data_IF_448503005268
#
_entry.id   IF_448503005268
#
_cell.length_a   1.000
_cell.length_b   1.000
_cell.length_c   1.000
_cell.angle_alpha   90.00
_cell.angle_beta   90.00
_cell.angle_gamma   90.00
#
_symmetry.space_group_name_H-M   'P 1'
#
loop_
_entity.id
_entity.type
_entity.pdbx_description
1 polymer ?
2 non-polymer ?
3 non-polymer ?
4 non-polymer ?
5 water ?
#
# COMPACT_ATOMS: atom_id res chain seq x y z
N UNK A 38 -23.66 19.33 -7.81
CA UNK A 38 -22.34 18.80 -8.19
C UNK A 38 -21.97 17.60 -7.32
N UNK A 39 -21.65 16.48 -7.95
CA UNK A 39 -21.21 15.38 -7.10
C UNK A 39 -19.76 15.07 -7.39
N UNK A 40 -19.00 14.59 -6.42
CA UNK A 40 -17.59 14.23 -6.67
C UNK A 40 -17.49 13.07 -7.64
N UNK A 41 -16.31 12.82 -8.20
CA UNK A 41 -16.13 11.63 -9.07
C UNK A 41 -16.56 10.34 -8.39
N UNK A 42 -17.16 9.45 -9.20
CA UNK A 42 -17.70 8.19 -8.67
C UNK A 42 -16.68 7.45 -7.81
N UNK A 43 -15.42 7.44 -8.24
CA UNK A 43 -14.39 6.75 -7.47
C UNK A 43 -14.19 7.34 -6.09
N UNK A 44 -14.29 8.67 -5.97
CA UNK A 44 -14.14 9.25 -4.63
C UNK A 44 -15.40 9.07 -3.78
N UNK A 45 -16.59 9.25 -4.37
CA UNK A 45 -17.81 8.84 -3.69
C UNK A 45 -17.64 7.45 -3.08
N UNK A 46 -17.09 6.52 -3.87
CA UNK A 46 -16.92 5.16 -3.38
C UNK A 46 -15.88 5.11 -2.26
N UNK A 47 -14.65 5.58 -2.53
CA UNK A 47 -13.56 5.38 -1.59
C UNK A 47 -13.74 6.19 -0.30
N UNK A 48 -14.14 7.46 -0.42
CA UNK A 48 -14.20 8.33 0.74
C UNK A 48 -15.58 8.35 1.38
N UNK A 49 -16.64 8.08 0.63
CA UNK A 49 -17.98 8.25 1.18
C UNK A 49 -18.74 6.98 1.54
N UNK A 50 -18.42 5.84 0.93
CA UNK A 50 -19.31 4.68 1.04
C UNK A 50 -18.97 3.77 2.24
N UNK A 51 -20.01 3.15 2.80
CA UNK A 51 -19.81 2.04 3.72
C UNK A 51 -19.26 0.78 3.05
N UNK A 52 -19.55 0.61 1.75
CA UNK A 52 -18.91 -0.47 1.00
C UNK A 52 -17.39 -0.39 1.09
N UNK A 53 -16.79 0.78 0.83
CA UNK A 53 -15.33 0.86 0.89
C UNK A 53 -14.82 0.71 2.32
N UNK A 54 -15.58 1.21 3.28
CA UNK A 54 -15.23 1.07 4.69
C UNK A 54 -15.15 -0.41 5.09
N UNK A 55 -16.21 -1.16 4.77
CA UNK A 55 -16.25 -2.59 5.09
C UNK A 55 -15.11 -3.34 4.40
N UNK A 56 -14.84 -3.02 3.15
CA UNK A 56 -13.73 -3.62 2.40
C UNK A 56 -12.39 -3.39 3.10
N UNK A 57 -12.17 -2.18 3.62
CA UNK A 57 -10.92 -1.89 4.30
C UNK A 57 -10.84 -2.61 5.65
N UNK A 58 -11.95 -2.66 6.39
CA UNK A 58 -11.94 -3.36 7.67
C UNK A 58 -11.69 -4.86 7.48
N UNK A 59 -12.24 -5.43 6.41
CA UNK A 59 -11.98 -6.84 6.11
C UNK A 59 -10.49 -7.08 5.89
N UNK A 60 -9.86 -6.21 5.08
CA UNK A 60 -8.42 -6.31 4.85
C UNK A 60 -7.63 -6.32 6.17
N UNK A 61 -7.98 -5.44 7.11
CA UNK A 61 -7.17 -5.38 8.33
C UNK A 61 -7.52 -6.48 9.31
N UNK A 62 -8.77 -6.97 9.31
CA UNK A 62 -9.10 -8.15 10.08
C UNK A 62 -8.26 -9.35 9.63
N UNK A 63 -8.19 -9.58 8.32
CA UNK A 63 -7.38 -10.68 7.81
C UNK A 63 -5.91 -10.49 8.17
N UNK A 64 -5.41 -9.24 8.09
CA UNK A 64 -4.01 -8.99 8.44
C UNK A 64 -3.76 -9.26 9.92
N UNK A 65 -4.67 -8.81 10.79
CA UNK A 65 -4.47 -9.00 12.23
C UNK A 65 -4.43 -10.49 12.59
N UNK A 66 -5.34 -11.29 12.01
CA UNK A 66 -5.34 -12.72 12.31
C UNK A 66 -4.09 -13.38 11.77
N UNK A 67 -3.65 -12.98 10.57
CA UNK A 67 -2.42 -13.50 9.99
C UNK A 67 -1.21 -13.19 10.88
N UNK A 68 -1.05 -11.92 11.26
CA UNK A 68 0.06 -11.52 12.13
C UNK A 68 0.03 -12.31 13.44
N UNK A 69 -1.14 -12.42 14.06
CA UNK A 69 -1.26 -13.14 15.33
C UNK A 69 -0.84 -14.61 15.19
N UNK A 70 -1.20 -15.25 14.08
CA UNK A 70 -0.78 -16.64 13.85
C UNK A 70 0.73 -16.73 13.77
N UNK A 71 1.37 -15.75 13.12
CA UNK A 71 2.82 -15.79 12.97
C UNK A 71 3.57 -15.29 14.20
N UNK A 72 2.94 -14.47 15.05
CA UNK A 72 3.54 -14.15 16.34
C UNK A 72 3.63 -15.40 17.21
N UNK A 73 2.59 -16.25 17.18
CA UNK A 73 2.65 -17.50 17.95
C UNK A 73 3.63 -18.49 17.33
N UNK A 74 3.70 -18.56 16.00
CA UNK A 74 4.51 -19.54 15.29
C UNK A 74 5.31 -18.77 14.24
N UNK A 75 6.50 -18.34 14.61
CA UNK A 75 7.36 -17.56 13.75
C UNK A 75 7.66 -18.31 12.46
N UNK A 76 7.53 -17.70 11.30
CA UNK A 76 7.76 -18.41 10.04
C UNK A 76 9.24 -18.46 9.68
N UNK A 77 9.55 -19.23 8.64
CA UNK A 77 10.92 -19.24 8.15
C UNK A 77 11.16 -18.14 7.13
N UNK A 78 10.20 -17.91 6.24
CA UNK A 78 10.26 -16.83 5.25
C UNK A 78 9.55 -15.57 5.73
N UNK A 79 10.09 -14.41 5.35
CA UNK A 79 9.34 -13.18 5.45
C UNK A 79 8.41 -13.08 4.24
N UNK A 80 7.63 -12.00 4.16
CA UNK A 80 6.74 -11.78 3.03
C UNK A 80 7.37 -10.84 1.99
N UNK A 81 8.65 -10.50 2.13
CA UNK A 81 9.34 -9.64 1.17
C UNK A 81 10.17 -10.50 0.24
N UNK A 82 10.02 -10.29 -1.07
CA UNK A 82 10.72 -11.09 -2.07
C UNK A 82 12.23 -10.88 -1.97
N UNK A 83 12.98 -11.95 -2.19
CA UNK A 83 14.42 -11.84 -2.25
C UNK A 83 14.86 -11.13 -3.53
N UNK A 84 16.10 -10.62 -3.49
CA UNK A 84 16.68 -9.96 -4.65
C UNK A 84 16.76 -10.92 -5.82
N UNK A 85 16.32 -10.45 -6.98
CA UNK A 85 16.35 -11.27 -8.17
C UNK A 85 15.27 -12.33 -8.24
N UNK A 86 14.38 -12.41 -7.26
CA UNK A 86 13.32 -13.41 -7.35
C UNK A 86 12.28 -12.97 -8.36
N UNK A 87 11.65 -13.95 -9.00
CA UNK A 87 10.56 -13.70 -9.92
C UNK A 87 9.21 -14.09 -9.34
N UNK A 88 8.14 -13.57 -9.94
CA UNK A 88 6.78 -13.82 -9.43
C UNK A 88 6.37 -15.29 -9.62
N UNK A 89 6.90 -15.97 -10.64
CA UNK A 89 6.53 -17.36 -10.90
C UNK A 89 7.12 -18.30 -9.86
N UNK A 90 8.37 -18.04 -9.44
CA UNK A 90 9.07 -18.85 -8.44
C UNK A 90 9.58 -17.90 -7.37
N UNK A 91 8.68 -17.42 -6.50
CA UNK A 91 9.08 -16.41 -5.52
C UNK A 91 9.92 -17.03 -4.41
N UNK A 92 11.04 -16.38 -4.13
CA UNK A 92 11.79 -16.67 -2.93
C UNK A 92 11.79 -15.41 -2.07
N UNK A 93 11.91 -15.60 -0.77
CA UNK A 93 11.68 -14.51 0.17
C UNK A 93 12.89 -14.36 1.08
N UNK A 94 13.15 -13.12 1.48
CA UNK A 94 14.17 -12.86 2.49
C UNK A 94 13.78 -13.69 3.71
N UNK A 95 14.68 -14.52 4.25
CA UNK A 95 14.30 -15.34 5.40
C UNK A 95 13.96 -14.49 6.62
N UNK A 96 13.11 -15.06 7.47
CA UNK A 96 12.72 -14.42 8.71
C UNK A 96 13.86 -14.44 9.72
N UNK A 97 14.53 -15.59 9.87
CA UNK A 97 15.64 -15.70 10.81
C UNK A 97 15.21 -15.41 12.24
N UNK A 98 16.12 -14.79 12.99
CA UNK A 98 15.83 -14.35 14.36
C UNK A 98 15.52 -12.87 14.44
N UNK A 99 15.26 -12.22 13.31
CA UNK A 99 15.08 -10.78 13.29
C UNK A 99 13.77 -10.36 13.96
N UNK A 100 13.73 -9.16 14.53
CA UNK A 100 12.50 -8.70 15.19
C UNK A 100 11.32 -8.60 14.22
N UNK A 101 10.15 -9.00 14.72
CA UNK A 101 8.94 -9.06 13.88
C UNK A 101 8.46 -7.67 13.49
N UNK A 102 8.03 -7.53 12.23
CA UNK A 102 7.54 -6.25 11.76
C UNK A 102 6.44 -6.47 10.71
N UNK A 103 5.68 -5.40 10.46
CA UNK A 103 4.72 -5.30 9.38
C UNK A 103 5.01 -4.02 8.60
N UNK A 104 4.98 -4.10 7.26
CA UNK A 104 5.32 -2.98 6.40
C UNK A 104 4.03 -2.42 5.80
N UNK A 105 3.91 -1.10 5.79
CA UNK A 105 2.72 -0.45 5.23
C UNK A 105 3.11 0.66 4.29
N UNK A 106 2.53 0.63 3.08
CA UNK A 106 2.34 1.83 2.30
C UNK A 106 1.61 2.87 3.15
N UNK A 107 1.83 4.16 2.87
CA UNK A 107 1.12 5.16 3.64
C UNK A 107 -0.17 5.59 2.92
N UNK A 108 -0.04 6.23 1.77
CA UNK A 108 -1.15 6.95 1.17
C UNK A 108 -2.22 6.00 0.59
N UNK A 109 -3.44 6.12 1.11
CA UNK A 109 -4.60 5.27 0.75
C UNK A 109 -4.39 3.81 1.14
N UNK A 110 -3.42 3.52 2.00
CA UNK A 110 -3.29 2.22 2.66
C UNK A 110 -3.58 2.32 4.16
N UNK A 111 -2.87 3.20 4.87
CA UNK A 111 -3.21 3.47 6.28
C UNK A 111 -3.76 4.89 6.48
N UNK A 112 -3.51 5.81 5.56
CA UNK A 112 -3.91 7.21 5.68
C UNK A 112 -4.70 7.65 4.44
N UNK A 113 -5.86 8.24 4.67
CA UNK A 113 -6.67 8.83 3.59
C UNK A 113 -6.24 10.28 3.36
N UNK A 114 -5.91 10.61 2.11
CA UNK A 114 -5.49 11.98 1.81
C UNK A 114 -6.71 12.81 1.40
N UNK A 115 -7.57 13.04 2.39
CA UNK A 115 -8.89 13.60 2.11
C UNK A 115 -8.78 15.01 1.56
N UNK A 116 -8.05 15.88 2.27
CA UNK A 116 -7.86 17.24 1.79
C UNK A 116 -7.36 17.31 0.36
N UNK A 117 -6.36 16.49 0.03
CA UNK A 117 -5.81 16.58 -1.31
C UNK A 117 -6.82 16.14 -2.36
N UNK A 118 -7.55 15.05 -2.09
CA UNK A 118 -8.50 14.56 -3.09
C UNK A 118 -9.71 15.47 -3.19
N UNK A 119 -10.08 16.14 -2.09
CA UNK A 119 -11.08 17.20 -2.17
C UNK A 119 -10.65 18.26 -3.16
N UNK A 120 -9.38 18.68 -3.09
CA UNK A 120 -8.92 19.72 -3.99
C UNK A 120 -8.87 19.21 -5.42
N UNK A 121 -8.50 17.94 -5.61
CA UNK A 121 -8.48 17.37 -6.95
C UNK A 121 -9.89 17.28 -7.53
N UNK A 122 -10.88 16.90 -6.70
CA UNK A 122 -12.26 16.87 -7.17
C UNK A 122 -12.77 18.26 -7.48
N UNK A 123 -12.46 19.25 -6.64
CA UNK A 123 -12.90 20.61 -6.93
C UNK A 123 -12.28 21.13 -8.23
N UNK A 124 -11.04 20.75 -8.47
CA UNK A 124 -10.25 21.37 -9.52
C UNK A 124 -10.21 20.54 -10.80
N UNK A 125 -10.51 19.24 -10.72
CA UNK A 125 -10.40 18.36 -11.87
C UNK A 125 -9.00 17.93 -12.21
N UNK A 126 -7.98 18.43 -11.49
CA UNK A 126 -6.58 18.11 -11.78
C UNK A 126 -6.08 17.02 -10.82
N UNK A 128 -3.44 14.97 -11.38
CA UNK A 128 -2.06 14.86 -11.86
C UNK A 128 -1.19 16.08 -11.57
N UNK A 129 -1.44 16.77 -10.48
CA UNK A 129 -0.79 18.05 -10.19
C UNK A 129 0.40 17.82 -9.26
N UNK A 130 1.60 17.71 -9.84
CA UNK A 130 2.76 17.35 -9.02
C UNK A 130 3.16 18.48 -8.07
N UNK A 131 3.04 19.74 -8.50
CA UNK A 131 3.33 20.85 -7.61
C UNK A 131 2.35 20.92 -6.45
N UNK A 132 1.07 20.63 -6.71
CA UNK A 132 0.07 20.63 -5.65
C UNK A 132 0.33 19.50 -4.66
N UNK A 133 0.74 18.33 -5.17
CA UNK A 133 1.03 17.23 -4.26
C UNK A 133 2.22 17.58 -3.38
N UNK A 134 3.22 18.28 -3.92
CA UNK A 134 4.35 18.67 -3.09
C UNK A 134 3.91 19.59 -1.96
N UNK A 135 3.09 20.60 -2.28
CA UNK A 135 2.52 21.46 -1.23
C UNK A 135 1.73 20.63 -0.22
N UNK A 136 1.05 19.58 -0.69
CA UNK A 136 0.20 18.78 0.19
C UNK A 136 1.05 17.96 1.15
N UNK A 137 2.16 17.40 0.67
CA UNK A 137 3.08 16.71 1.58
C UNK A 137 3.54 17.65 2.67
N UNK A 138 3.65 18.94 2.36
CA UNK A 138 4.18 19.87 3.35
C UNK A 138 3.11 20.42 4.28
N UNK A 139 1.85 20.52 3.83
CA UNK A 139 0.85 21.28 4.57
C UNK A 139 -0.45 20.50 4.83
N UNK A 140 -0.50 19.21 4.53
CA UNK A 140 -1.72 18.44 4.64
C UNK A 140 -1.99 17.73 5.96
N UNK A 141 -1.14 17.90 6.98
CA UNK A 141 -1.30 17.10 8.19
C UNK A 141 -2.65 17.30 8.87
N UNK A 142 -3.35 18.41 8.58
CA UNK A 142 -4.61 18.74 9.22
C UNK A 142 -5.82 18.23 8.44
N UNK A 143 -5.62 17.47 7.37
CA UNK A 143 -6.72 17.06 6.51
C UNK A 143 -6.57 15.60 6.11
N UNK A 144 -6.05 14.78 7.02
CA UNK A 144 -5.89 13.35 6.79
C UNK A 144 -6.71 12.60 7.84
N UNK A 145 -7.15 11.40 7.48
CA UNK A 145 -7.89 10.51 8.36
C UNK A 145 -7.28 9.11 8.22
N UNK A 146 -7.51 8.22 9.18
CA UNK A 146 -7.06 6.85 8.99
C UNK A 146 -7.94 6.13 7.99
N UNK A 147 -7.32 5.24 7.22
CA UNK A 147 -8.10 4.24 6.49
C UNK A 147 -8.90 3.43 7.49
N UNK A 148 -10.19 3.17 7.24
CA UNK A 148 -11.01 2.50 8.26
C UNK A 148 -10.36 1.23 8.80
N UNK A 149 -10.18 1.17 10.10
CA UNK A 149 -9.54 0.07 10.76
C UNK A 149 -8.04 0.18 10.93
N UNK A 150 -7.38 1.16 10.31
CA UNK A 150 -5.93 1.20 10.32
C UNK A 150 -5.36 1.70 11.65
N UNK A 151 -6.03 2.62 12.34
CA UNK A 151 -5.54 3.05 13.64
C UNK A 151 -5.67 1.93 14.68
N UNK A 152 -6.80 1.23 14.69
CA UNK A 152 -6.98 0.11 15.60
C UNK A 152 -5.99 -1.01 15.29
N UNK A 153 -5.74 -1.28 14.00
CA UNK A 153 -4.84 -2.36 13.61
C UNK A 153 -3.41 -2.03 14.01
N UNK A 154 -2.99 -0.79 13.82
CA UNK A 154 -1.66 -0.39 14.19
C UNK A 154 -1.46 -0.45 15.71
N UNK A 155 -2.50 -0.13 16.49
CA UNK A 155 -2.36 -0.23 17.94
C UNK A 155 -2.27 -1.71 18.36
N UNK A 156 -3.09 -2.57 17.77
CA UNK A 156 -3.04 -3.99 18.10
C UNK A 156 -1.67 -4.58 17.76
N UNK A 157 -1.12 -4.22 16.61
CA UNK A 157 0.20 -4.73 16.21
C UNK A 157 1.26 -4.37 17.25
N UNK A 158 1.21 -3.15 17.77
CA UNK A 158 2.22 -2.76 18.75
C UNK A 158 1.98 -3.45 20.08
N UNK A 159 0.71 -3.66 20.46
CA UNK A 159 0.42 -4.43 21.66
C UNK A 159 0.85 -5.89 21.51
N UNK A 160 0.93 -6.41 20.28
CA UNK A 160 1.46 -7.74 20.03
C UNK A 160 2.98 -7.81 19.98
N UNK A 161 3.68 -6.67 20.11
CA UNK A 161 5.12 -6.67 19.97
C UNK A 161 5.64 -6.64 18.55
N UNK A 162 4.83 -6.23 17.58
CA UNK A 162 5.23 -6.17 16.17
C UNK A 162 5.54 -4.73 15.80
N UNK A 163 6.71 -4.49 15.22
CA UNK A 163 7.11 -3.14 14.84
C UNK A 163 6.42 -2.71 13.56
N UNK A 164 5.83 -1.52 13.57
CA UNK A 164 5.06 -1.00 12.44
C UNK A 164 5.99 -0.12 11.61
N UNK A 165 6.27 -0.54 10.37
CA UNK A 165 7.21 0.13 9.46
C UNK A 165 6.44 0.69 8.27
N UNK A 166 6.68 1.96 7.94
CA UNK A 166 6.05 2.60 6.78
C UNK A 166 7.05 2.75 5.64
N UNK A 167 6.63 2.39 4.43
CA UNK A 167 7.43 2.51 3.22
C UNK A 167 6.57 3.25 2.19
N UNK A 168 6.81 4.56 2.01
CA UNK A 168 5.93 5.42 1.23
C UNK A 168 6.74 6.17 0.18
N UNK A 169 6.05 6.62 -0.88
CA UNK A 169 6.73 7.41 -1.88
C UNK A 169 6.53 8.91 -1.70
N UNK A 170 6.02 9.32 -0.52
CA UNK A 170 6.22 10.70 -0.10
C UNK A 170 7.72 10.98 -0.03
N UNK A 171 8.09 12.24 -0.20
CA UNK A 171 9.49 12.60 -0.41
C UNK A 171 10.26 12.65 0.90
N UNK A 172 11.54 12.27 0.83
CA UNK A 172 12.39 12.28 2.02
C UNK A 172 12.47 13.68 2.63
N UNK A 173 12.53 14.73 1.81
CA UNK A 173 12.64 16.07 2.36
C UNK A 173 11.40 16.56 3.07
N UNK A 174 10.29 15.83 2.98
CA UNK A 174 9.05 16.12 3.69
C UNK A 174 8.79 15.09 4.79
N UNK A 175 9.86 14.51 5.35
CA UNK A 175 9.70 13.48 6.38
C UNK A 175 8.98 14.02 7.61
N UNK A 176 9.35 15.22 8.08
CA UNK A 176 8.79 15.71 9.35
C UNK A 176 7.30 15.99 9.23
N UNK A 177 6.80 16.75 8.24
CA UNK A 177 5.35 16.85 8.09
C UNK A 177 4.67 15.53 7.82
N UNK A 178 5.34 14.57 7.17
CA UNK A 178 4.73 13.26 6.98
C UNK A 178 4.61 12.52 8.31
N UNK A 179 5.64 12.63 9.17
CA UNK A 179 5.56 12.06 10.52
C UNK A 179 4.37 12.65 11.28
N UNK A 180 4.19 13.97 11.20
CA UNK A 180 3.09 14.62 11.91
C UNK A 180 1.73 14.19 11.36
N UNK A 181 1.62 14.02 10.02
CA UNK A 181 0.37 13.58 9.42
C UNK A 181 0.02 12.14 9.84
N UNK A 182 1.01 11.26 9.82
CA UNK A 182 0.83 9.90 10.33
C UNK A 182 0.34 9.94 11.79
N UNK A 183 0.93 10.80 12.61
CA UNK A 183 0.48 10.95 13.99
C UNK A 183 -0.96 11.45 14.06
N UNK A 184 -1.32 12.40 13.19
CA UNK A 184 -2.65 13.00 13.23
C UNK A 184 -3.72 12.01 12.79
N UNK A 185 -3.37 11.07 11.92
CA UNK A 185 -4.30 10.03 11.52
C UNK A 185 -4.46 8.94 12.58
N UNK A 186 -3.85 9.11 13.75
CA UNK A 186 -3.95 8.12 14.80
C UNK A 186 -3.11 6.89 14.56
N UNK A 187 -2.07 6.99 13.73
CA UNK A 187 -1.26 5.83 13.36
C UNK A 187 0.02 5.70 14.19
N UNK A 188 0.22 6.52 15.21
CA UNK A 188 1.39 6.37 16.07
C UNK A 188 2.61 7.15 15.58
N UNK A 189 3.76 6.76 16.12
CA UNK A 189 5.00 7.52 15.94
C UNK A 189 5.91 6.83 14.94
N UNK A 190 6.20 7.51 13.84
CA UNK A 190 7.12 7.00 12.84
C UNK A 190 8.43 7.78 12.92
N UNK A 191 9.54 7.10 12.60
CA UNK A 191 10.87 7.68 12.70
C UNK A 191 11.59 7.46 11.37
N UNK A 192 12.00 8.55 10.73
CA UNK A 192 12.72 8.48 9.47
C UNK A 192 13.95 7.59 9.65
N UNK A 193 14.09 6.58 8.79
CA UNK A 193 15.26 5.72 8.82
C UNK A 193 15.17 4.51 9.74
N UNK A 194 14.17 4.44 10.62
CA UNK A 194 13.95 3.27 11.49
C UNK A 194 12.62 2.59 11.20
N UNK A 195 11.53 3.36 11.16
CA UNK A 195 10.19 2.86 10.88
C UNK A 195 9.52 3.65 9.76
N UNK A 196 10.26 4.54 9.07
CA UNK A 196 9.69 5.32 8.00
C UNK A 196 10.73 5.48 6.90
N UNK A 197 10.38 5.06 5.69
CA UNK A 197 11.27 5.05 4.55
C UNK A 197 10.55 5.72 3.38
N UNK A 198 11.25 6.63 2.71
CA UNK A 198 10.62 7.59 1.82
C UNK A 198 11.34 7.62 0.49
N UNK A 199 10.62 8.10 -0.51
CA UNK A 199 11.20 8.30 -1.83
C UNK A 199 12.36 9.27 -1.74
N UNK A 200 13.50 8.90 -2.30
CA UNK A 200 14.70 9.68 -2.15
C UNK A 200 15.61 9.21 -1.03
N UNK A 201 15.15 8.29 -0.18
CA UNK A 201 16.06 7.66 0.78
C UNK A 201 17.14 6.84 0.08
N UNK A 202 16.87 6.37 -1.14
CA UNK A 202 17.89 5.83 -2.04
C UNK A 202 17.73 6.49 -3.40
N UNK A 203 18.55 6.12 -4.37
CA UNK A 203 18.50 6.68 -5.71
C UNK A 203 17.61 5.89 -6.67
N UNK A 204 16.61 5.16 -6.17
CA UNK A 204 15.76 4.32 -7.00
C UNK A 204 14.45 5.00 -7.41
N UNK A 205 14.23 6.25 -7.00
CA UNK A 205 12.99 6.93 -7.39
C UNK A 205 11.77 6.30 -6.75
N UNK A 206 10.73 6.09 -7.55
CA UNK A 206 9.46 5.54 -7.06
C UNK A 206 9.54 4.04 -6.81
N UNK A 207 10.60 3.39 -7.28
CA UNK A 207 10.78 1.97 -7.05
C UNK A 207 11.05 1.71 -5.57
N UNK A 208 10.29 0.78 -5.00
CA UNK A 208 10.33 0.52 -3.57
C UNK A 208 11.12 -0.73 -3.20
N UNK A 209 11.59 -1.52 -4.17
CA UNK A 209 12.30 -2.75 -3.85
C UNK A 209 13.53 -2.48 -2.99
N UNK A 210 14.28 -1.41 -3.30
CA UNK A 210 15.46 -1.09 -2.52
C UNK A 210 15.17 -0.87 -1.05
N UNK A 211 14.14 -0.07 -0.77
CA UNK A 211 13.73 0.13 0.62
C UNK A 211 13.21 -1.16 1.23
N UNK A 212 12.43 -1.95 0.47
CA UNK A 212 11.98 -3.24 0.99
C UNK A 212 13.16 -4.11 1.42
N UNK A 213 14.24 -4.10 0.63
CA UNK A 213 15.42 -4.88 0.98
C UNK A 213 16.07 -4.37 2.26
N UNK A 214 16.12 -3.05 2.43
CA UNK A 214 16.68 -2.50 3.66
C UNK A 214 15.85 -2.90 4.86
N UNK A 215 14.51 -2.84 4.75
CA UNK A 215 13.65 -3.23 5.85
C UNK A 215 13.83 -4.71 6.17
N UNK A 216 13.82 -5.56 5.13
CA UNK A 216 13.88 -7.00 5.34
C UNK A 216 15.24 -7.44 5.86
N UNK A 217 16.28 -6.62 5.66
CA UNK A 217 17.60 -6.94 6.20
C UNK A 217 17.66 -6.79 7.71
N UNK A 218 16.77 -6.00 8.31
CA UNK A 218 16.78 -5.91 9.76
C UNK A 218 15.53 -6.43 10.46
N UNK A 219 14.45 -6.69 9.73
CA UNK A 219 13.24 -7.17 10.36
C UNK A 219 12.78 -8.47 9.74
N UNK A 220 12.02 -9.23 10.50
CA UNK A 220 11.25 -10.34 9.96
C UNK A 220 9.88 -9.78 9.62
N UNK A 221 9.64 -9.50 8.34
CA UNK A 221 8.40 -8.84 7.93
C UNK A 221 7.36 -9.93 7.71
N UNK A 222 6.35 -9.98 8.59
CA UNK A 222 5.36 -11.04 8.54
C UNK A 222 4.04 -10.60 7.89
N UNK A 223 3.90 -9.31 7.57
CA UNK A 223 2.76 -8.85 6.78
C UNK A 223 3.12 -7.55 6.06
N UNK A 224 2.48 -7.33 4.92
CA UNK A 224 2.74 -6.13 4.13
C UNK A 224 1.46 -5.65 3.49
N UNK A 225 1.13 -4.37 3.71
CA UNK A 225 -0.11 -3.80 3.22
C UNK A 225 0.13 -2.72 2.18
N UNK A 226 -0.79 -2.63 1.22
CA UNK A 226 -0.69 -1.57 0.23
C UNK A 226 -1.95 -1.44 -0.60
N UNK A 227 -2.03 -0.33 -1.33
CA UNK A 227 -3.15 -0.08 -2.24
C UNK A 227 -2.73 -0.16 -3.72
N UNK A 228 -1.44 -0.32 -4.01
CA UNK A 228 -0.91 -0.41 -5.36
C UNK A 228 0.03 -1.60 -5.46
N UNK A 229 0.12 -2.20 -6.66
CA UNK A 229 0.93 -3.41 -6.78
C UNK A 229 2.40 -3.13 -6.53
N UNK A 230 2.84 -1.90 -6.81
CA UNK A 230 4.21 -1.51 -6.50
C UNK A 230 4.51 -1.53 -5.01
N UNK A 231 3.48 -1.58 -4.17
CA UNK A 231 3.67 -1.69 -2.74
C UNK A 231 4.00 -3.11 -2.30
N UNK A 232 4.09 -4.05 -3.24
CA UNK A 232 4.49 -5.42 -2.93
C UNK A 232 5.70 -5.87 -3.73
N UNK A 233 5.79 -5.46 -4.98
CA UNK A 233 6.99 -5.71 -5.78
C UNK A 233 7.04 -4.74 -6.94
N UNK A 234 8.24 -4.21 -7.22
CA UNK A 234 8.47 -3.38 -8.39
C UNK A 234 8.29 -4.15 -9.69
N UNK A 235 8.26 -5.49 -9.63
CA UNK A 235 8.11 -6.28 -10.83
C UNK A 235 6.78 -6.02 -11.52
N UNK A 236 5.77 -5.52 -10.80
CA UNK A 236 4.48 -5.26 -11.42
C UNK A 236 4.49 -4.01 -12.29
N UNK A 237 5.53 -3.17 -12.23
CA UNK A 237 5.53 -1.84 -12.83
C UNK A 237 6.77 -1.67 -13.71
N UNK A 238 6.94 -0.47 -14.26
CA UNK A 238 8.10 -0.22 -15.11
C UNK A 238 8.05 -0.87 -16.48
N UNK A 239 6.88 -1.13 -17.02
CA UNK A 239 6.80 -1.86 -18.27
C UNK A 239 5.51 -2.64 -18.50
N UNK A 240 5.16 -3.54 -17.58
CA UNK A 240 4.00 -4.41 -17.82
C UNK A 240 2.74 -3.65 -18.17
N UNK A 241 2.00 -4.18 -19.14
CA UNK A 241 0.73 -3.63 -19.56
C UNK A 241 -0.36 -3.82 -18.50
N UNK A 242 -1.47 -3.14 -18.70
CA UNK A 242 -2.62 -3.27 -17.80
C UNK A 242 -3.08 -4.72 -17.70
N UNK A 243 -3.18 -5.41 -18.83
CA UNK A 243 -3.67 -6.79 -18.79
C UNK A 243 -2.59 -7.74 -18.27
N UNK A 244 -1.31 -7.48 -18.57
CA UNK A 244 -0.23 -8.28 -17.99
C UNK A 244 -0.19 -8.16 -16.46
N UNK A 245 -0.33 -6.95 -15.92
CA UNK A 245 -0.27 -6.81 -14.47
C UNK A 245 -1.41 -7.57 -13.80
N UNK A 246 -2.60 -7.56 -14.40
CA UNK A 246 -3.73 -8.26 -13.78
C UNK A 246 -3.53 -9.77 -13.84
N UNK A 247 -3.04 -10.28 -14.97
CA UNK A 247 -2.71 -11.70 -15.06
C UNK A 247 -1.67 -12.07 -14.01
N UNK A 248 -0.68 -11.20 -13.77
CA UNK A 248 0.40 -11.53 -12.86
C UNK A 248 -0.09 -11.74 -11.44
N UNK A 249 -1.15 -11.03 -11.02
CA UNK A 249 -1.70 -11.26 -9.69
C UNK A 249 -2.30 -12.65 -9.53
N UNK A 250 -2.56 -13.34 -10.63
CA UNK A 250 -3.13 -14.68 -10.56
C UNK A 250 -2.12 -15.78 -10.87
N UNK A 251 -0.87 -15.45 -11.16
CA UNK A 251 0.21 -16.43 -11.07
C UNK A 251 0.09 -17.16 -9.74
N UNK A 252 -0.11 -18.48 -9.72
CA UNK A 252 -0.52 -19.14 -8.46
C UNK A 252 0.43 -18.92 -7.29
N UNK A 253 1.75 -18.93 -7.49
CA UNK A 253 2.63 -18.70 -6.36
C UNK A 253 2.47 -17.29 -5.82
N UNK A 254 2.01 -16.36 -6.65
CA UNK A 254 1.74 -15.00 -6.19
C UNK A 254 0.31 -14.86 -5.65
N UNK A 255 -0.64 -15.54 -6.29
CA UNK A 255 -2.04 -15.45 -5.87
C UNK A 255 -2.20 -15.87 -4.42
N UNK A 256 -1.44 -16.87 -3.99
CA UNK A 256 -1.48 -17.38 -2.62
C UNK A 256 -1.10 -16.33 -1.58
N UNK A 257 -0.49 -15.21 -1.99
CA UNK A 257 -0.08 -14.17 -1.04
C UNK A 257 -1.25 -13.31 -0.59
N UNK A 258 -2.26 -13.12 -1.44
CA UNK A 258 -3.28 -12.10 -1.19
C UNK A 258 -4.15 -12.50 0.00
N UNK A 259 -4.24 -11.61 0.99
CA UNK A 259 -4.94 -11.96 2.22
C UNK A 259 -4.23 -13.00 3.03
N UNK A 260 -2.96 -13.26 2.70
CA UNK A 260 -2.20 -14.33 3.35
C UNK A 260 -0.73 -13.90 3.43
N UNK A 261 -0.49 -12.64 3.80
CA UNK A 261 0.86 -12.10 3.80
C UNK A 261 0.95 -10.74 3.11
N UNK A 262 0.25 -10.61 1.99
CA UNK A 262 0.12 -9.36 1.25
C UNK A 262 -1.33 -8.89 1.35
N UNK A 263 -1.54 -7.69 1.87
CA UNK A 263 -2.90 -7.26 2.20
C UNK A 263 -3.21 -5.98 1.44
N UNK A 264 -4.37 -5.96 0.79
CA UNK A 264 -4.67 -4.97 -0.23
C UNK A 264 -5.80 -4.08 0.24
N UNK A 265 -5.63 -2.81 0.04
CA UNK A 265 -6.61 -1.76 0.31
C UNK A 265 -7.07 -1.14 -1.01
N UNK A 266 -8.33 -0.68 -1.09
CA UNK A 266 -8.87 -0.23 -2.39
C UNK A 266 -8.44 1.18 -2.75
N UNK A 267 -8.22 1.41 -4.04
CA UNK A 267 -7.95 2.75 -4.55
C UNK A 267 -8.42 2.87 -6.00
N UNK A 268 -9.68 3.20 -6.22
CA UNK A 268 -10.15 3.55 -7.56
C UNK A 268 -10.11 5.04 -7.84
N UNK A 269 -9.24 5.80 -7.19
CA UNK A 269 -9.22 7.25 -7.29
C UNK A 269 -8.04 7.77 -8.11
N UNK A 270 -6.86 7.17 -7.96
CA UNK A 270 -5.68 7.55 -8.73
C UNK A 270 -4.76 6.34 -8.79
N UNK A 271 -3.78 6.40 -9.70
CA UNK A 271 -2.65 5.49 -9.69
C UNK A 271 -2.73 4.36 -10.71
N UNK A 272 -2.04 3.25 -10.41
CA UNK A 272 -1.82 2.19 -11.38
C UNK A 272 -3.12 1.56 -11.84
N UNK A 273 -4.15 1.56 -10.98
CA UNK A 273 -5.39 0.92 -11.34
C UNK A 273 -6.21 1.68 -12.37
N UNK A 274 -5.86 2.93 -12.64
CA UNK A 274 -6.68 3.78 -13.49
C UNK A 274 -6.04 3.93 -14.86
N UNK A 275 -5.91 2.81 -15.57
CA UNK A 275 -5.23 2.78 -16.85
C UNK A 275 -5.95 1.83 -17.78
N UNK A 276 -5.72 2.03 -19.06
CA UNK A 276 -6.12 1.04 -20.05
C UNK A 276 -7.25 1.58 -20.91
N UNK A 277 -7.17 1.27 -22.21
CA UNK A 277 -8.25 1.59 -23.13
C UNK A 277 -9.38 0.60 -23.05
N UNK A 278 -10.33 0.77 -23.97
CA UNK A 278 -11.51 -0.10 -23.95
C UNK A 278 -11.13 -1.57 -24.13
N UNK A 279 -10.21 -1.86 -25.05
CA UNK A 279 -9.85 -3.25 -25.36
C UNK A 279 -9.10 -3.93 -24.23
N UNK A 280 -8.41 -3.18 -23.39
CA UNK A 280 -7.78 -3.83 -22.24
C UNK A 280 -8.75 -3.99 -21.09
N UNK A 281 -9.71 -3.08 -20.96
CA UNK A 281 -10.63 -3.13 -19.84
C UNK A 281 -11.74 -4.14 -20.09
N UNK A 282 -12.26 -4.19 -21.32
CA UNK A 282 -13.38 -5.04 -21.70
C UNK A 282 -12.92 -6.02 -22.76
N UNK A 283 -12.50 -7.23 -22.37
CA UNK A 283 -11.92 -8.17 -23.35
C UNK A 283 -12.89 -8.51 -24.47
N UNK A 284 -12.33 -8.81 -25.65
CA UNK A 284 -13.16 -8.87 -26.85
C UNK A 284 -14.01 -10.13 -26.92
N UNK A 285 -13.84 -11.09 -26.02
CA UNK A 285 -14.72 -12.24 -26.01
C UNK A 285 -15.90 -12.04 -25.08
N UNK A 286 -16.03 -10.87 -24.44
CA UNK A 286 -17.09 -10.56 -23.50
C UNK A 286 -17.82 -9.27 -23.86
N UNK A 287 -17.93 -8.95 -25.15
CA UNK A 287 -18.63 -7.75 -25.59
C UNK A 287 -20.13 -8.02 -25.76
N UNK A 288 -20.91 -6.96 -25.76
CA UNK A 288 -22.37 -7.05 -25.83
C UNK A 288 -22.93 -5.67 -26.15
N UNK A 289 -24.09 -5.64 -26.79
CA UNK A 289 -24.79 -4.38 -27.09
C UNK A 289 -26.27 -4.51 -26.77
N UNK A 290 -26.85 -3.46 -26.17
CA UNK A 290 -28.26 -3.45 -25.86
C UNK A 290 -29.10 -3.39 -27.14
N UNK A 291 -30.32 -3.94 -27.11
CA UNK A 291 -31.32 -3.90 -28.19
C UNK A 291 -31.50 -2.54 -28.88
X LIG B 1 0.30 11.02 -6.86
X LIG B 1 0.98 12.23 -6.72
X LIG B 1 1.13 9.81 -6.40
X LIG B 1 0.31 8.59 -6.87
X LIG B 1 1.14 7.46 -6.95
X LIG B 1 2.53 9.77 -7.05
X LIG B 1 2.55 10.56 -8.20
X LIG B 1 1.35 9.75 -4.93
X LIG B 1 0.12 10.01 -4.19
X LIG B 1 0.08 9.01 -3.03
X LIG B 1 0.41 7.71 -3.49
X LIG B 1 2.41 10.65 -4.47
X LIG B 1 3.58 9.92 -3.79
X LIG B 1 3.46 8.54 -3.95
X LIG C 1 -0.46 4.29 -1.54
X LIG D 1 2.41 6.14 -1.04
X LIG D 1 3.62 5.40 -1.58
X LIG D 1 2.37 6.05 0.48
X LIG D 1 2.57 7.60 -1.43
X LIG D 1 1.11 5.58 -1.61
#
# INVERSE_FOLDING_TARGET
MASWSHPQFEKGSSHHHHHHSSGSGGGGGENLYFQGSETPPAGMQYLYGSGEASALSLQAYQALLAHVAAKVKVRPADSVILAEGAGLDDPRFVPCGAKPLAAVFDVDETVMLNIGYEYHAARTGRGFDTAAWDAWERTGEAAVAPVPGADRMVRALRQMGVTVVFNTNRAAGNAEPTVRAIKAAGLGDAVHGQTLFLSGDDAMGSRKDGRRATIAARYCVIAMGGDQLGDFSDLFNGGPSVTARRAATMQPAIAQMWGNGWFVLPNPVYGSGLKGGFDEVFPLDKRWAAPADGEK
BTB C1 O1 C2 C3 O3 C4 O4 N C5 C6 O6 C7 C8 O8
MG MG
PO4 P O1 O2 O3 O4
#
